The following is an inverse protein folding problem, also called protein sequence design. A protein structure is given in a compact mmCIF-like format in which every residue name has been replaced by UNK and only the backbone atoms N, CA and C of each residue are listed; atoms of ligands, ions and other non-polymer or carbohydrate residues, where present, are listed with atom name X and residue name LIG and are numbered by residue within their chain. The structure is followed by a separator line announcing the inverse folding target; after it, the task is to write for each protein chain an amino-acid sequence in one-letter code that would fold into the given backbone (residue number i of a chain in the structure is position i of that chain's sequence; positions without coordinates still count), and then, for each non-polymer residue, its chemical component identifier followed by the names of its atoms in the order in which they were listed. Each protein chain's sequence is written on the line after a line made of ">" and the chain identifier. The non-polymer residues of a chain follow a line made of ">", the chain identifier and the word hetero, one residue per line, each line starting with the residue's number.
data_IF_898233551934
#
_entry.id   IF_898233551934
#
_cell.length_a   1.000
_cell.length_b   1.000
_cell.length_c   1.000
_cell.angle_alpha   90.00
_cell.angle_beta   90.00
_cell.angle_gamma   90.00
#
_symmetry.space_group_name_H-M   'P 1'
#
loop_
_entity.id
_entity.type
_entity.pdbx_description
1 polymer ?
#
# COMPACT_ATOMS: atom_id res chain seq x y z
N UNK A 1 -3.55 -18.75 -13.64
CA UNK A 1 -4.21 -17.81 -14.56
C UNK A 1 -3.41 -16.31 -15.31
N UNK A 2 -3.14 -16.09 -16.70
CA UNK A 2 -2.38 -14.63 -16.89
C UNK A 2 -2.90 -13.87 -16.43
N UNK A 3 -2.56 -12.88 -15.45
CA UNK A 3 -3.19 -11.72 -15.17
C UNK A 3 -3.40 -10.75 -16.05
N UNK A 4 -4.95 -10.08 -15.99
CA UNK A 4 -4.98 -9.16 -17.20
C UNK A 4 -4.31 -7.45 -16.58
N UNK A 5 -4.02 -6.71 -17.33
CA UNK A 5 -3.24 -5.32 -17.43
C UNK A 5 -4.42 -4.82 -16.32
N UNK A 6 -4.26 -4.19 -15.46
CA UNK A 6 -4.67 -3.26 -14.68
C UNK A 6 -5.15 -2.18 -15.04
N UNK A 7 -6.53 -1.78 -14.70
CA UNK A 7 -7.36 -0.78 -15.06
C UNK A 7 -6.95 0.49 -13.70
N UNK A 8 -6.12 0.16 -12.93
CA UNK A 8 -6.13 1.02 -11.51
C UNK A 8 -4.79 1.06 -11.28
N UNK A 9 -4.54 1.92 -10.27
CA UNK A 9 -3.28 2.34 -9.48
C UNK A 9 -2.83 0.54 -8.75
N UNK A 10 -1.54 0.79 -8.84
CA UNK A 10 -0.93 -0.19 -8.48
C UNK A 10 0.28 0.17 -7.32
N UNK A 11 0.25 -0.74 -6.05
CA UNK A 11 1.49 -0.67 -5.86
C UNK A 11 2.63 -1.45 -6.20
N UNK A 12 3.73 -0.82 -6.67
CA UNK A 12 4.38 -0.80 -7.64
C UNK A 12 5.71 -1.68 -6.79
N UNK A 13 6.21 -1.09 -5.71
CA UNK A 13 7.67 -1.00 -5.19
C UNK A 13 7.46 -1.32 -3.42
N UNK A 14 7.45 -2.11 -2.51
CA UNK A 14 8.37 -2.10 -0.94
C UNK A 14 9.33 -2.18 -0.87
N UNK A 15 9.55 -1.47 0.30
CA UNK A 15 10.90 -1.52 1.45
C UNK A 15 10.44 -1.49 2.75
N UNK A 16 11.01 -2.09 3.50
CA UNK A 16 10.76 -2.36 5.11
C UNK A 16 12.10 -2.09 6.04
N UNK A 17 12.96 -2.42 5.42
CA UNK A 17 14.37 -2.52 6.22
C UNK A 17 15.52 -1.95 4.71
N UNK A 18 16.60 -1.13 6.01
CA UNK A 18 16.06 -0.76 7.31
C UNK A 18 15.57 0.47 7.42
N UNK A 19 14.90 1.01 8.87
CA UNK A 19 14.02 1.90 8.52
C UNK A 19 14.79 3.00 7.78
N UNK A 20 15.74 3.73 7.78
CA UNK A 20 16.24 4.35 6.86
C UNK A 20 15.80 4.71 5.24
N UNK A 21 15.36 3.07 5.18
CA UNK A 21 15.60 3.07 3.47
C UNK A 21 13.43 2.83 3.60
N UNK A 22 12.63 2.57 4.36
CA UNK A 22 11.55 2.15 4.33
C UNK A 22 10.91 3.13 3.73
N UNK A 23 9.76 2.60 2.20
CA UNK A 23 8.89 3.24 1.71
C UNK A 23 7.68 2.40 1.03
N UNK A 24 6.53 2.79 0.81
CA UNK A 24 5.96 2.44 -0.49
C UNK A 24 5.96 3.21 -1.54
N UNK A 25 5.59 2.70 -2.95
CA UNK A 25 5.66 3.16 -4.00
C UNK A 25 3.99 2.63 -4.32
N UNK A 26 3.83 3.41 -5.41
CA UNK A 26 2.56 3.38 -6.33
C UNK A 26 2.90 3.84 -7.67
N UNK A 27 2.11 3.12 -8.44
CA UNK A 27 2.34 3.70 -10.37
C UNK A 27 1.05 3.34 -10.58
N UNK A 28 0.61 4.77 -11.31
CA UNK A 28 -0.42 4.43 -12.11
C UNK A 28 -0.30 3.65 -13.66
N UNK A 29 -0.40 2.52 -14.17
CA UNK A 29 -0.30 1.75 -15.05
C UNK A 29 -1.41 2.63 -16.47
N UNK A 30 -2.36 2.89 -15.81
CA UNK A 30 -3.71 3.63 -17.16
C UNK A 30 -3.19 4.60 -18.28
N UNK A 31 -3.24 5.22 -18.81
CA UNK A 31 -3.59 5.78 -19.80
C UNK A 31 -3.93 7.51 -19.75
N UNK A 32 -4.85 7.59 -18.23
CA UNK A 32 -5.11 8.83 -17.90
C UNK A 32 -4.72 8.96 -16.78
N UNK A 33 -4.62 10.44 -16.35
CA UNK A 33 -4.17 11.03 -14.79
C UNK A 33 -5.38 10.64 -13.96
N UNK A 34 -4.86 10.36 -12.27
CA UNK A 34 -5.98 9.89 -11.72
C UNK A 34 -5.99 11.05 -10.58
N UNK A 35 -7.10 11.37 -10.02
CA UNK A 35 -7.43 12.13 -8.35
C UNK A 35 -7.15 11.18 -7.56
N UNK A 36 -6.33 11.31 -6.31
CA UNK A 36 -6.18 10.78 -5.29
C UNK A 36 -6.70 11.38 -3.86
N UNK A 37 -7.58 12.04 -4.42
CA UNK A 37 -8.46 12.76 -3.22
C UNK A 37 -9.31 11.72 -2.31
N UNK A 38 -9.61 10.89 -3.13
CA UNK A 38 -10.50 9.69 -2.58
C UNK A 38 -9.82 8.75 -1.96
N UNK A 39 -7.94 8.81 -2.02
CA UNK A 39 -7.37 7.64 -2.09
C UNK A 39 -6.66 7.35 -0.76
N UNK A 40 -6.25 6.06 -0.07
CA UNK A 40 -6.43 6.17 1.24
C UNK A 40 -4.96 4.74 1.46
N UNK A 41 -4.12 4.57 1.92
CA UNK A 41 -3.06 3.69 2.03
C UNK A 41 -3.43 3.46 3.76
N UNK A 42 -3.41 1.82 3.84
CA UNK A 42 -3.03 1.61 5.08
C UNK A 42 -2.18 -0.07 5.26
N UNK A 43 -1.62 0.03 6.54
CA UNK A 43 -0.63 -1.84 6.77
C UNK A 43 -1.35 -2.30 7.33
N UNK A 44 -2.82 -1.97 7.59
CA UNK A 44 -3.57 -2.83 8.52
C UNK A 44 -4.76 -3.72 8.24
N UNK A 45 -4.86 -5.05 8.74
CA UNK A 45 -6.15 -5.91 8.15
C UNK A 45 -7.83 -5.33 8.54
N UNK A 46 -8.06 -4.35 9.78
CA UNK A 46 -8.88 -3.52 9.73
C UNK A 46 -9.29 -2.35 9.40
N UNK A 47 -8.36 -1.48 8.22
CA UNK A 47 -8.62 -0.70 7.41
C UNK A 47 -10.09 -0.11 6.93
N UNK A 48 -11.06 -1.24 6.82
CA UNK A 48 -12.09 -1.28 6.41
C UNK A 48 -13.30 -0.80 7.94
N UNK A 49 -12.63 -0.95 8.89
CA UNK A 49 -13.34 -0.18 10.10
C UNK A 49 -13.43 1.50 10.17
N UNK A 50 -12.57 1.89 9.30
CA UNK A 50 -12.59 3.44 9.36
C UNK A 50 -14.36 4.03 8.37
N UNK A 51 -15.10 2.99 8.04
CA UNK A 51 -16.36 3.27 7.35
C UNK A 51 -17.71 3.01 8.75
N UNK A 52 -17.09 2.99 9.47
CA UNK A 52 -17.88 2.96 11.05
C UNK A 52 -18.39 4.50 11.74
N UNK A 53 -17.50 5.11 11.04
CA UNK A 53 -17.60 6.25 12.14
C UNK A 53 -17.03 6.74 13.82
N UNK A 54 -16.28 6.24 13.77
CA UNK A 54 -15.75 6.03 14.96
C UNK A 54 -14.09 5.56 14.80
N UNK A 55 -13.49 6.43 15.59
CA UNK A 55 -11.62 6.48 15.90
C UNK A 55 -10.93 4.91 15.06
N UNK A 56 -10.55 4.74 14.47
CA UNK A 56 -9.95 3.39 13.97
C UNK A 56 -9.28 2.78 14.78
N UNK A 57 -9.15 1.46 15.30
CA UNK A 57 -8.68 1.23 16.11
C UNK A 57 -7.48 -0.18 15.60
N UNK A 58 -6.54 0.24 15.26
CA UNK A 58 -5.89 -0.73 14.61
C UNK A 58 -5.20 -2.46 15.72
N UNK A 59 -5.54 -3.58 14.60
CA UNK A 59 -5.23 -4.43 15.36
C UNK A 59 -3.47 -5.00 15.37
N UNK A 60 -2.73 -5.59 16.12
CA UNK A 60 -1.56 -6.36 16.15
C UNK A 60 -0.51 -5.03 17.01
N UNK A 61 0.51 -4.23 16.43
CA UNK A 61 1.64 -3.95 16.96
C UNK A 61 1.09 -2.76 17.26
N UNK A 62 0.63 -2.28 18.45
CA UNK A 62 0.72 -0.67 18.54
C UNK A 62 1.56 0.09 18.56
N UNK A 63 1.10 1.32 17.83
CA UNK A 63 1.54 2.54 17.44
C UNK A 63 2.71 2.30 16.22
N UNK A 64 2.84 1.59 15.52
CA UNK A 64 3.21 1.51 14.22
C UNK A 64 2.37 1.52 13.14
N UNK A 65 1.16 1.11 13.24
CA UNK A 65 -0.08 1.17 12.26
C UNK A 65 -0.66 2.20 11.77
N UNK A 66 -0.29 2.63 10.28
CA UNK A 66 -1.72 3.61 9.98
C UNK A 66 -2.55 3.46 8.85
N UNK A 67 -3.57 4.52 9.01
CA UNK A 67 -4.65 4.64 7.93
C UNK A 67 -4.54 6.13 7.52
N UNK A 68 -3.70 6.79 6.28
CA UNK A 68 -3.79 7.38 5.99
C UNK A 68 -3.96 8.09 4.57
N UNK A 69 -4.38 9.37 3.86
CA UNK A 69 -5.08 9.50 2.77
C UNK A 69 -4.08 10.87 2.50
N UNK A 70 -4.25 10.37 1.02
CA UNK A 70 -3.47 11.93 0.27
C UNK A 70 -4.38 13.24 0.26
N UNK A 71 -3.13 14.03 0.39
CA UNK A 71 -3.75 15.74 -0.01
C UNK A 71 -4.83 15.75 -0.98
N UNK A 72 -6.18 16.23 -0.74
CA UNK A 72 -6.65 16.82 -1.41
C UNK A 72 -6.78 17.42 -2.49
N UNK A 73 -6.96 16.88 -4.27
CA UNK A 73 -5.88 17.54 -5.66
C UNK A 73 -5.19 16.72 -5.79
N UNK A 74 -4.46 15.98 -5.10
CA UNK A 74 -3.27 15.32 -5.52
C UNK A 74 -3.50 14.59 -6.89
N UNK A 75 -2.51 14.43 -7.98
CA UNK A 75 -2.89 13.94 -9.37
C UNK A 75 -1.56 13.06 -9.35
N UNK A 76 -1.81 11.68 -9.74
CA UNK A 76 -0.95 10.68 -10.57
C UNK A 76 -1.25 10.92 -11.87
N UNK A 77 -0.27 11.37 -12.67
CA UNK A 77 -0.26 11.28 -14.27
C UNK A 77 -0.24 9.80 -14.71
N UNK A 78 -0.86 9.81 -15.75
CA UNK A 78 -0.68 8.54 -16.45
C UNK A 78 0.86 8.09 -16.71
N UNK A 79 1.46 6.58 -16.56
CA UNK A 79 2.50 6.11 -16.25
C UNK A 79 3.93 6.37 -15.00
N UNK A 80 3.26 7.81 -14.12
CA UNK A 80 3.66 7.96 -13.05
C UNK A 80 3.83 7.30 -12.01
N UNK A 81 4.69 7.24 -10.93
CA UNK A 81 5.01 6.81 -9.92
C UNK A 81 4.86 7.58 -8.67
N UNK A 82 4.50 7.74 -7.25
CA UNK A 82 4.83 8.43 -6.22
C UNK A 82 5.41 7.72 -5.52
N UNK A 83 6.30 8.25 -4.50
CA UNK A 83 6.80 7.57 -3.41
C UNK A 83 6.77 7.96 -2.25
N UNK A 84 6.27 7.16 -1.41
CA UNK A 84 5.93 7.32 0.35
C UNK A 84 7.03 6.79 0.88
N UNK A 85 7.75 7.92 1.59
CA UNK A 85 8.85 7.53 2.56
C UNK A 85 8.58 7.84 4.13
N UNK A 86 9.26 6.88 5.01
CA UNK A 86 8.53 7.02 6.46
C UNK A 86 9.65 7.50 7.06
N UNK A 87 10.69 7.92 7.04
CA UNK A 87 12.10 8.60 7.16
C UNK A 87 12.68 9.84 6.62
N UNK A 88 13.27 10.64 6.73
CA UNK A 88 13.71 11.65 6.21
C UNK A 88 15.61 11.43 5.90
N UNK A 89 16.11 10.01 6.37
CA UNK A 89 17.05 9.73 5.74
C UNK A 89 16.70 9.04 4.42
N UNK A 90 15.82 8.68 4.15
CA UNK A 90 15.39 8.11 2.69
C UNK A 90 15.99 9.17 1.49
N UNK A 91 16.37 10.36 1.46
CA UNK A 91 17.31 11.06 1.21
C UNK A 91 18.28 11.00 0.22
N UNK A 92 19.30 10.42 1.69
CA UNK A 92 20.38 10.15 1.88
C UNK A 92 20.78 8.42 1.20
N UNK A 93 19.63 7.71 1.26
CA UNK A 93 19.59 6.28 0.61
C UNK A 93 19.64 6.32 -0.60
N UNK A 94 18.37 7.23 -1.65
CA UNK A 94 18.33 6.52 -2.60
C UNK A 94 18.70 7.85 -3.39
N UNK A 95 19.08 9.17 -2.98
CA UNK A 95 20.11 10.46 -3.26
C UNK A 95 18.77 10.58 -4.52
N UNK A 96 17.37 10.92 -4.07
CA UNK A 96 16.34 11.44 -3.96
C UNK A 96 15.34 11.56 -3.01
N UNK A 97 14.39 13.04 -3.59
CA UNK A 97 12.93 13.20 -2.23
C UNK A 97 12.31 12.45 -2.52
N UNK A 98 11.35 11.32 -1.51
CA UNK A 98 9.71 11.16 -1.94
C UNK A 98 9.30 12.30 -2.11
N UNK A 99 7.48 11.78 -2.88
CA UNK A 99 7.02 12.53 -3.53
C UNK A 99 5.72 12.80 -2.00
N UNK A 100 6.16 11.66 -0.93
CA UNK A 100 5.32 12.27 0.68
C UNK A 100 6.39 11.49 1.90
N UNK A 101 5.85 12.44 2.47
CA UNK A 101 6.48 11.76 3.83
C UNK A 101 5.04 11.20 4.32
N UNK A 102 5.28 9.72 4.77
CA UNK A 102 4.30 8.61 5.61
C UNK A 102 4.65 9.16 7.12
N UNK A 103 4.13 9.86 7.19
CA UNK A 103 4.54 10.96 8.66
C UNK A 103 3.45 12.44 8.73
N UNK A 104 3.34 12.13 9.51
CA UNK A 104 2.04 13.59 10.39
C UNK A 104 2.88 14.92 10.35
N UNK A 105 4.30 15.13 10.24
CA UNK A 105 5.01 16.23 9.34
C UNK A 105 5.33 15.73 8.57
N UNK A 106 6.01 16.90 7.86
CA UNK A 106 6.80 17.07 6.39
C UNK A 106 8.05 16.40 6.73
N UNK A 107 8.91 15.49 6.31
CA UNK A 107 10.21 15.48 5.71
C UNK A 107 10.93 15.98 5.42
N UNK A 108 12.18 17.06 5.68
CA UNK A 108 13.60 17.97 4.63
C UNK A 108 13.58 17.25 3.80
N UNK A 109 13.78 17.66 2.48
CA UNK A 109 14.61 17.23 1.41
C UNK A 109 15.13 18.04 0.56
N UNK A 110 16.84 18.04 0.10
CA UNK A 110 17.07 18.90 -0.51
C UNK A 110 17.19 20.45 -0.38
N UNK A 111 16.97 20.43 1.11
CA UNK A 111 16.57 21.76 1.58
C UNK A 111 15.22 22.98 1.50
N UNK A 112 13.93 21.80 1.07
CA UNK A 112 12.81 22.12 0.98
C UNK A 112 12.03 21.19 1.83
N UNK A 113 10.70 21.18 1.62
CA UNK A 113 10.19 20.33 2.77
C UNK A 113 9.13 19.09 1.78
N UNK A 114 9.05 17.42 2.21
CA UNK A 114 8.11 16.92 1.48
C UNK A 114 7.19 16.98 2.20
N UNK A 115 5.89 16.95 1.47
CA UNK A 115 4.94 17.04 2.25
C UNK A 115 4.14 15.84 2.50
N UNK A 116 3.45 15.94 3.68
CA UNK A 116 3.15 14.61 4.26
C UNK A 116 1.50 14.08 4.10
N UNK A 117 1.50 12.45 3.92
CA UNK A 117 0.52 12.42 4.24
C UNK A 117 -0.52 12.69 5.61
N UNK A 118 -2.04 12.66 5.03
CA UNK A 118 -2.91 13.21 5.66
C UNK A 118 -3.38 12.34 6.77
N UNK A 119 -3.56 11.95 8.06
CA UNK A 119 -4.52 11.24 8.66
C UNK A 119 -6.10 11.55 8.67
N UNK A 120 -6.49 10.80 8.24
CA UNK A 120 -8.04 11.44 7.74
C UNK A 120 -9.11 11.26 9.16
N UNK A 121 -10.24 11.96 9.09
CA UNK A 121 -11.02 11.81 10.06
C UNK A 121 -10.95 10.39 10.77
N UNK A 122 -11.07 9.94 11.88
CA UNK A 122 -10.85 8.66 11.81
C UNK A 122 -10.08 7.61 11.93
N UNK A 123 -9.09 8.01 10.86
CA UNK A 123 -7.69 7.43 10.65
C UNK A 123 -7.05 7.90 11.90
N UNK A 124 -5.49 7.19 11.93
CA UNK A 124 -4.40 7.33 12.75
C UNK A 124 -3.32 7.01 11.61
N UNK A 125 -2.12 8.01 12.30
CA UNK A 125 -0.57 7.54 11.89
C UNK A 125 -0.01 6.87 12.88
N UNK A 126 0.85 5.88 12.45
CA UNK A 126 1.78 5.19 13.96
C UNK A 126 2.99 6.15 13.98
N UNK A 127 3.47 6.06 14.84
CA UNK A 127 4.71 7.42 15.59
C UNK A 127 5.84 6.96 15.59
N UNK A 128 6.25 6.59 14.75
CA UNK A 128 7.94 5.71 14.54
C UNK A 128 8.13 6.03 13.34
N UNK A 129 8.55 6.71 12.90
CA UNK A 129 9.61 7.35 11.90
C UNK A 129 10.64 5.84 11.36
N UNK A 130 10.79 5.72 10.08
CA UNK A 130 11.83 4.19 9.60
C UNK A 130 11.40 2.94 10.52
N UNK A 131 10.44 3.09 11.01
CA UNK A 131 9.82 1.23 11.92
C UNK A 131 8.34 0.96 11.75
N UNK A 132 7.54 1.54 10.62
CA UNK A 132 6.05 1.88 10.21
C UNK A 132 5.76 0.41 9.72
N UNK A 133 6.62 -0.23 8.91
CA UNK A 133 6.70 -1.42 8.61
C UNK A 133 7.35 -2.56 9.35
N UNK A 134 6.35 -3.46 9.44
CA UNK A 134 7.37 -4.94 9.99
C UNK A 134 7.92 -5.95 9.09
N UNK A 135 9.42 -5.82 9.23
CA UNK A 135 10.27 -6.88 8.89
C UNK A 135 9.65 -7.74 8.22
N UNK A 136 9.23 -8.37 9.36
CA UNK A 136 8.77 -10.01 9.33
C UNK A 136 7.35 -10.42 8.53
N UNK A 137 6.54 -9.50 8.21
CA UNK A 137 5.40 -9.85 7.90
C UNK A 137 4.48 -9.09 8.43
N UNK A 138 3.66 -8.46 6.67
CA UNK A 138 2.68 -7.48 7.74
C UNK A 138 1.75 -7.34 5.93
N UNK A 139 0.73 -6.20 5.56
CA UNK A 139 0.38 -5.72 4.34
C UNK A 139 0.75 -4.13 4.23
N UNK A 140 0.05 -4.30 2.82
CA UNK A 140 0.26 -2.60 2.65
C UNK A 140 -1.31 -2.82 1.21
N UNK A 141 -2.31 -1.59 1.50
CA UNK A 141 -3.30 -2.05 0.98
C UNK A 141 -3.64 -0.04 0.23
N UNK A 142 -3.95 -0.16 -0.53
CA UNK A 142 -4.54 0.98 -1.57
C UNK A 142 -6.05 0.66 -1.52
N UNK A 143 -6.87 1.96 -1.05
CA UNK A 143 -8.27 1.67 -1.42
C UNK A 143 -8.37 3.02 -1.81
N UNK A 144 -9.95 3.25 -2.23
CA UNK A 144 -10.95 4.28 -2.54
C UNK A 144 -11.86 4.59 -1.64
N UNK A 145 -12.30 5.35 -1.01
CA UNK A 145 -13.20 5.30 -0.27
C UNK A 145 -13.95 7.27 -0.19
N UNK A 146 -14.91 7.13 -0.22
CA UNK A 146 -15.88 8.44 -0.69
C UNK A 146 -16.13 9.61 0.54
N UNK A 147 -15.51 9.24 1.91
CA UNK A 147 -15.72 9.32 3.31
C UNK A 147 -16.96 9.55 3.90
N UNK A 148 -18.25 8.54 3.26
CA UNK A 148 -19.24 8.92 3.37
C UNK A 148 -19.27 7.49 4.83
N UNK A 149 -19.43 7.72 6.16
CA UNK A 149 -19.83 6.78 7.35
C UNK A 149 -20.88 5.76 6.40
N UNK A 150 -20.66 4.31 7.10
CA UNK A 150 -21.33 3.75 6.86
C UNK A 150 -21.18 3.13 5.17
N UNK A 151 -21.14 3.24 4.09
CA UNK A 151 -20.65 3.16 2.35
C UNK A 151 -19.64 2.41 2.74
N UNK A 152 -19.49 1.19 2.42
CA UNK A 152 -18.20 0.26 1.64
C UNK A 152 -17.12 1.12 1.10
N UNK A 153 -15.75 0.95 1.32
CA UNK A 153 -14.75 1.62 0.41
C UNK A 153 -14.79 0.41 -0.46
N UNK A 154 -13.65 0.54 -1.62
CA UNK A 154 -13.31 -0.06 -2.64
C UNK A 154 -11.61 -0.42 -2.71
N UNK A 155 -11.08 -1.32 -2.91
CA UNK A 155 -9.96 -2.33 -2.57
C UNK A 155 -9.30 -1.70 -4.19
N UNK A 156 -7.52 -1.44 -4.29
CA UNK A 156 -7.39 -0.76 -5.50
C UNK A 156 -5.89 -1.64 -5.96
N UNK A 157 -5.16 -2.10 -4.82
CA UNK A 157 -4.23 -2.90 -4.94
C UNK A 157 -3.78 -3.40 -3.68
N UNK A 158 -3.18 -4.38 -3.12
CA UNK A 158 -2.88 -5.10 -1.75
C UNK A 158 -1.73 -5.82 -2.04
N UNK A 159 -0.74 -6.00 -1.23
CA UNK A 159 0.37 -6.60 -0.87
C UNK A 159 0.19 -7.07 0.38
N UNK A 160 1.09 -8.63 0.64
CA UNK A 160 1.64 -9.04 1.75
C UNK A 160 2.44 -9.55 1.71
N UNK A 161 3.46 -9.62 2.47
CA UNK A 161 4.92 -10.52 2.51
C UNK A 161 5.05 -11.38 4.12
N UNK A 162 5.85 -12.28 4.06
CA UNK A 162 6.41 -12.82 5.05
C UNK A 162 6.01 -14.11 5.22
N UNK A 163 6.54 -15.06 5.52
CA UNK A 163 6.39 -16.39 5.77
C UNK A 163 5.30 -17.20 6.68
N UNK A 164 4.93 -15.87 7.74
CA UNK A 164 4.36 -16.63 9.16
C UNK A 164 3.39 -15.53 9.47
N UNK A 165 2.32 -15.41 8.68
CA UNK A 165 1.42 -13.78 8.68
C UNK A 165 0.79 -14.43 9.67
N UNK A 166 0.09 -13.49 10.92
CA UNK A 166 -0.94 -13.46 11.72
C UNK A 166 -2.38 -13.01 11.02
N UNK A 167 -3.46 -12.85 11.78
CA UNK A 167 -5.05 -12.36 11.14
C UNK A 167 -4.52 -10.88 11.34
N UNK A 168 -3.69 -10.00 11.58
CA UNK A 168 -3.31 -8.80 11.73
C UNK A 168 -2.51 -8.21 10.14
N UNK A 169 -2.34 -9.28 10.05
CA UNK A 169 -1.13 -8.64 8.75
C UNK A 169 -1.85 -9.10 7.29
N UNK A 170 -3.40 -9.77 7.46
CA UNK A 170 -3.66 -10.17 5.81
C UNK A 170 -4.97 -9.06 5.86
N UNK A 171 -5.71 -8.86 4.86
CA UNK A 171 -7.08 -8.60 4.87
C UNK A 171 -8.47 -9.52 4.59
N UNK A 172 -9.51 -9.50 4.81
CA UNK A 172 -10.36 -10.45 5.05
C UNK A 172 -11.62 -9.92 5.62
N UNK A 173 -12.46 -9.20 4.78
CA UNK A 173 -13.70 -8.82 4.87
C UNK A 173 -14.76 -9.57 4.72
N UNK A 174 -14.32 -11.00 4.07
CA UNK A 174 -15.37 -12.08 4.15
C UNK A 174 -16.84 -12.01 5.36
N UNK A 175 -18.27 -11.39 5.32
CA UNK A 175 -19.47 -11.48 6.18
C UNK A 175 -19.34 -10.70 6.63
N UNK A 176 -18.48 -9.34 6.43
CA UNK A 176 -19.02 -8.29 6.50
C UNK A 176 -19.93 -7.30 6.04
N UNK A 177 -20.69 -6.51 6.28
CA UNK A 177 -21.95 -5.91 5.70
C UNK A 177 -21.56 -4.94 4.72
N UNK A 178 -22.07 -5.28 3.36
CA UNK A 178 -21.06 -4.34 2.25
C UNK A 178 -20.36 -4.07 1.62
N UNK A 179 -19.49 -5.53 1.81
CA UNK A 179 -18.08 -6.18 1.31
C UNK A 179 -18.38 -7.42 0.87
N UNK A 180 -18.06 -7.95 -0.68
CA UNK A 180 -17.88 -9.07 -0.95
C UNK A 180 -17.08 -10.32 -0.23
N UNK A 181 -17.01 -11.60 -0.68
CA UNK A 181 -16.44 -12.19 0.22
C UNK A 181 -15.09 -12.57 -0.25
N UNK A 182 -13.94 -11.99 0.72
CA UNK A 182 -12.17 -12.03 0.34
C UNK A 182 -11.93 -13.69 0.20
N UNK A 183 -11.19 -13.89 -0.69
CA UNK A 183 -9.86 -15.25 -0.48
C UNK A 183 -9.58 -15.49 0.90
N UNK A 184 -9.97 -16.65 1.29
CA UNK A 184 -10.01 -16.99 2.32
C UNK A 184 -8.01 -17.31 2.63
N UNK A 185 -7.70 -16.49 4.49
CA UNK A 185 -6.79 -16.10 4.61
C UNK A 185 -5.61 -17.33 4.39
N UNK A 186 -5.81 -18.05 4.59
CA UNK A 186 -5.19 -19.73 4.53
C UNK A 186 -4.83 -19.93 3.02
N UNK A 187 -5.77 -19.24 2.08
CA UNK A 187 -5.70 -19.80 0.66
C UNK A 187 -5.07 -18.38 -0.52
N UNK A 188 -4.98 -16.91 0.26
CA UNK A 188 -3.69 -15.85 -0.43
C UNK A 188 -2.73 -16.29 -0.23
N UNK A 189 -1.50 -15.62 -1.11
CA UNK A 189 -0.60 -16.42 -1.27
C UNK A 189 0.41 -15.25 -1.40
N UNK A 190 0.95 -14.95 -0.33
CA UNK A 190 2.26 -13.92 -0.17
C UNK A 190 3.58 -13.46 -0.65
N UNK A 191 4.01 -12.61 -0.91
CA UNK A 191 5.17 -12.09 -1.73
C UNK A 191 6.40 -12.60 -0.42
N UNK A 192 7.44 -12.72 -1.03
CA UNK A 192 8.78 -13.36 0.04
C UNK A 192 9.34 -12.01 0.61
N UNK A 193 9.14 -11.77 1.84
CA UNK A 193 10.20 -10.58 2.94
C UNK A 193 11.34 -10.53 1.56
N UNK A 194 11.78 -9.44 2.01
CA UNK A 194 12.73 -8.61 1.33
C UNK A 194 14.61 -8.50 2.43
N UNK A 195 15.42 -8.67 2.18
CA UNK A 195 16.66 -8.43 3.10
C UNK A 195 16.84 -6.97 3.35
N UNK A 196 18.33 -6.46 3.96
CA UNK A 196 18.89 -5.38 3.36
C UNK A 196 19.21 -4.64 2.29
N UNK A 197 19.11 -3.53 1.69
CA UNK A 197 19.29 -3.42 0.63
C UNK A 197 18.51 -3.85 -0.70
N UNK A 198 17.34 -4.99 -0.08
CA UNK A 198 16.55 -4.96 -1.25
C UNK A 198 15.22 -4.72 -1.20
N UNK A 199 14.65 -5.01 -2.04
CA UNK A 199 12.86 -4.09 -2.17
C UNK A 199 12.15 -5.48 -2.70
N UNK A 200 10.80 -5.29 -2.54
CA UNK A 200 9.76 -5.77 -3.18
C UNK A 200 9.23 -5.21 -3.80
N UNK A 201 9.43 -6.25 -5.33
CA UNK A 201 8.84 -5.35 -6.43
C UNK A 201 8.10 -5.80 -7.73
N UNK A 202 7.31 -5.20 -8.05
CA UNK A 202 5.90 -5.64 -9.01
C UNK A 202 6.66 -5.21 -10.71
N UNK A 203 6.88 -6.61 -10.96
CA UNK A 203 7.71 -6.36 -12.67
C UNK A 203 6.30 -6.06 -14.22
N UNK A 204 5.10 -6.21 -13.69
CA UNK A 204 4.68 -5.49 -14.73
C UNK A 204 2.87 -4.98 -14.04
N UNK A 205 2.18 -4.53 -15.17
CA UNK A 205 1.07 -3.80 -14.63
C UNK A 205 -0.37 -4.98 -14.34
N UNK A 206 0.15 -6.32 -14.28
CA UNK A 206 -0.53 -7.68 -14.29
C UNK A 206 -0.97 -8.46 -13.09
N UNK A 207 -1.74 -8.46 -12.39
CA UNK A 207 -1.84 -9.25 -11.27
C UNK A 207 -2.97 -10.75 -11.56
N UNK A 208 -1.35 -11.45 -11.28
CA UNK A 208 -1.45 -12.83 -11.92
C UNK A 208 -2.00 -13.51 -10.89
N UNK A 209 -3.27 -14.50 -11.03
CA UNK A 209 -4.11 -15.27 -10.43
C UNK A 209 -5.38 -14.63 -9.74
N UNK A 210 -5.75 -13.15 -9.80
CA UNK A 210 -6.61 -12.74 -9.83
C UNK A 210 -8.14 -12.87 -10.05
N UNK A 211 -8.77 -13.29 -9.15
CA UNK A 211 -10.26 -13.17 -9.32
C UNK A 211 -11.28 -12.01 -10.09
N UNK A 212 -11.68 -11.70 -11.47
CA UNK A 212 -11.75 -10.35 -11.87
C UNK A 212 -13.13 -10.03 -11.75
N UNK A 213 -13.87 -11.06 -10.63
CA UNK A 213 -15.63 -10.86 -10.18
C UNK A 213 -16.19 -10.67 -9.08
N UNK A 214 -17.00 -10.60 -8.21
CA UNK A 214 -17.03 -10.99 -7.09
C UNK A 214 -16.48 -10.66 -5.88
N UNK A 215 -15.63 -9.54 -6.17
CA UNK A 215 -14.83 -9.25 -5.11
C UNK A 215 -15.70 -7.86 -5.05
N UNK A 216 -14.63 -7.03 -4.03
CA UNK A 216 -14.74 -5.47 -3.57
C UNK A 216 -13.85 -4.35 -4.25
N UNK A 217 -13.21 -5.11 -5.27
CA UNK A 217 -11.96 -4.11 -5.73
C UNK A 217 -12.85 -2.94 -6.71
N UNK A 218 -11.97 -2.14 -7.02
CA UNK A 218 -12.70 -0.62 -7.61
C UNK A 218 -13.21 -1.18 -9.48
N UNK A 219 -12.95 -2.43 -9.95
CA UNK A 219 -13.03 -2.69 -11.01
C UNK A 219 -14.09 -4.04 -10.85
N UNK A 220 -14.59 -4.45 -9.75
CA UNK A 220 -15.26 -5.60 -8.84
C UNK A 220 -14.18 -7.17 -8.70
N UNK A 221 -12.76 -7.01 -9.07
CA UNK A 221 -12.40 -8.00 -8.36
C UNK A 221 -11.82 -7.76 -6.83
N UNK A 222 -11.59 -9.35 -6.72
CA UNK A 222 -11.08 -9.65 -5.48
C UNK A 222 -9.38 -9.32 -5.39
N UNK A 223 -8.74 -8.31 -4.73
CA UNK A 223 -7.68 -7.71 -4.92
C UNK A 223 -6.89 -9.58 -4.00
N UNK A 224 -7.62 -10.11 -2.69
CA UNK A 224 -6.59 -10.77 -2.00
C UNK A 224 -6.32 -12.02 -2.57
N UNK A 225 -7.00 -12.22 -3.92
CA UNK A 225 -6.88 -13.77 -4.52
C UNK A 225 -5.64 -13.47 -5.65
N UNK A 226 -4.85 -12.56 -5.24
CA UNK A 226 -3.48 -12.23 -6.27
C UNK A 226 -2.40 -13.05 -5.75
N UNK A 227 -1.63 -13.83 -6.90
CA UNK A 227 -0.76 -14.88 -6.32
C UNK A 227 0.47 -13.24 -6.36
N UNK A 228 0.72 -13.10 -4.85
CA UNK A 228 1.72 -11.83 -4.97
C UNK A 228 3.14 -12.48 -5.23
N UNK A 229 3.65 -13.87 -4.66
CA UNK A 229 4.43 -14.46 -4.55
C UNK A 229 4.54 -14.80 -5.89
N UNK A 230 3.81 -14.67 -7.42
CA UNK A 230 3.76 -14.19 -8.94
C UNK A 230 4.25 -13.10 -9.34
N UNK A 231 3.34 -12.29 -8.70
CA UNK A 231 3.06 -10.77 -9.24
C UNK A 231 4.74 -9.82 -8.88
N UNK A 232 5.15 -10.20 -7.73
CA UNK A 232 6.19 -9.85 -6.88
C UNK A 232 6.70 -10.53 -6.66
N UNK A 233 8.39 -9.50 -6.89
CA UNK A 233 9.81 -10.32 -6.85
C UNK A 233 10.63 -9.51 -5.68
N UNK A 234 11.67 -10.32 -4.56
CA UNK A 234 12.59 -9.63 -4.43
C UNK A 234 13.69 -9.17 -5.38
N UNK A 235 13.91 -7.92 -5.17
CA UNK A 235 14.85 -7.16 -6.29
C UNK A 235 16.02 -6.75 -5.08
N UNK A 236 17.05 -6.96 -5.91
CA UNK A 236 18.09 -6.36 -5.11
C UNK A 236 19.01 -5.07 -5.11
N UNK A 237 18.02 -4.24 -5.93
CA UNK A 237 18.27 -2.78 -6.45
C UNK A 237 17.07 -1.95 -6.45
N UNK A 238 16.91 -1.40 -5.19
CA UNK A 238 15.41 -0.86 -5.12
C UNK A 238 15.50 0.85 -5.70
N UNK A 239 13.97 1.16 -6.59
CA UNK A 239 14.51 1.67 -7.38
C UNK A 239 13.53 2.60 -7.29
N UNK A 240 13.25 3.46 -6.37
CA UNK A 240 12.26 4.47 -6.04
C UNK A 240 11.84 5.46 -6.95
N UNK A 241 10.87 5.43 -7.66
CA UNK A 241 10.23 6.18 -8.71
C UNK A 241 10.75 6.24 -9.88
N UNK A 242 11.53 5.01 -10.22
CA UNK A 242 11.92 4.85 -11.43
C UNK A 242 10.98 3.76 -11.94
N UNK A 243 11.35 2.63 -13.19
CA UNK A 243 10.94 1.56 -13.38
C UNK A 243 11.68 0.23 -12.57
N UNK A 244 10.98 -0.48 -11.75
CA UNK A 244 11.29 -1.71 -11.16
C UNK A 244 12.14 -2.61 -12.28
N UNK A 245 13.21 -2.95 -11.68
CA UNK A 245 14.23 -3.73 -12.64
C UNK A 245 14.05 -5.39 -12.23
N UNK A 246 13.27 -5.80 -12.59
CA UNK A 246 13.29 -7.03 -12.35
C UNK A 246 14.10 -8.36 -13.29
N UNK A 247 14.94 -8.04 -13.43
CA UNK A 247 16.06 -9.22 -14.07
C UNK A 247 17.20 -9.59 -13.27
#
# INVERSE_FOLDING_TARGET
>A
VVGEPAGHLLISEVVVRPGAAEFVEIWNPTDEAVDLTNYYLSDNAVYYAITEGKAWAPVGSEGTDFLVQFPPGTMIAAGARLVLASDESFELEYNRCADFALDESPIPCEGDDVPPMIAPTNGALGAQAGALLTDGGEMVILFEWDGTEGSPLKDIDYVIWGAELGNSAMAYKTGKTGYADDTARNSQRPTAAHGSGESIVRCSDREVGELLTEGNGISGHDETSEWLDVSFTVSSSPSPGEDNDCE
#
